data_IF_543994993233
#
_entry.id   IF_543994993233
#
_cell.length_a   1.000
_cell.length_b   1.000
_cell.length_c   1.000
_cell.angle_alpha   90.00
_cell.angle_beta   90.00
_cell.angle_gamma   90.00
#
_symmetry.space_group_name_H-M   'P 1'
#
loop_
_entity.id
_entity.type
_entity.pdbx_description
1 polymer ?
#
# COMPACT_ATOMS: atom_id res chain seq x y z
N UNK A 1 29.12 -18.61 20.13
CA UNK A 1 29.02 -17.81 18.50
C UNK A 1 27.69 -17.45 18.53
N UNK A 2 27.97 -16.28 18.70
CA UNK A 2 27.27 -14.81 18.60
C UNK A 2 27.36 -14.10 18.39
N UNK A 3 28.52 -13.50 17.84
CA UNK A 3 29.02 -12.17 17.62
C UNK A 3 29.34 -11.49 16.53
N UNK A 4 29.68 -13.09 15.64
CA UNK A 4 30.02 -12.56 13.86
C UNK A 4 28.83 -11.85 12.99
N UNK A 5 28.07 -11.09 12.80
CA UNK A 5 27.26 -10.59 12.22
C UNK A 5 27.66 -8.89 12.64
N UNK A 6 27.90 -8.68 13.35
CA UNK A 6 28.22 -6.96 13.46
C UNK A 6 28.79 -5.99 13.43
N UNK A 7 30.15 -6.60 12.15
CA UNK A 7 30.84 -6.11 11.49
C UNK A 7 31.07 -6.55 10.25
N UNK A 8 30.26 -6.03 9.13
CA UNK A 8 30.50 -6.64 7.36
C UNK A 8 30.88 -7.67 7.28
N UNK A 9 29.98 -8.88 7.45
CA UNK A 9 29.90 -10.21 7.53
C UNK A 9 29.04 -9.98 6.05
N UNK A 10 29.47 -10.05 4.92
CA UNK A 10 29.02 -10.52 3.88
C UNK A 10 27.66 -11.97 3.90
N UNK A 11 26.81 -11.63 3.90
CA UNK A 11 26.07 -13.31 3.49
C UNK A 11 26.38 -13.81 2.23
N UNK A 12 26.75 -13.89 1.65
CA UNK A 12 27.83 -14.68 0.67
C UNK A 12 28.54 -15.31 0.93
N UNK A 13 28.90 -14.92 2.26
CA UNK A 13 29.96 -16.12 3.26
C UNK A 13 29.06 -17.21 3.49
N UNK A 14 27.45 -16.94 3.78
CA UNK A 14 26.76 -18.05 3.98
C UNK A 14 26.61 -19.30 3.12
N UNK A 15 27.02 -19.28 2.06
CA UNK A 15 26.93 -20.27 1.29
C UNK A 15 25.60 -20.52 0.34
N UNK A 16 24.65 -18.97 0.74
CA UNK A 16 23.70 -18.81 -0.32
C UNK A 16 24.00 -17.51 -0.75
N UNK A 17 23.76 -17.33 -2.34
CA UNK A 17 23.82 -16.34 -3.05
C UNK A 17 22.48 -16.00 -2.97
N UNK A 18 21.96 -13.95 -2.18
CA UNK A 18 20.69 -14.16 -2.14
C UNK A 18 20.12 -13.97 -3.58
N UNK A 19 19.21 -14.58 -3.92
CA UNK A 19 18.24 -14.39 -5.00
C UNK A 19 18.04 -12.67 -5.27
N UNK A 20 18.24 -12.23 -6.23
CA UNK A 20 17.79 -10.83 -6.30
C UNK A 20 16.24 -11.02 -6.10
N UNK A 21 15.71 -10.25 -4.80
CA UNK A 21 13.91 -10.26 -4.83
C UNK A 21 14.07 -8.89 -6.22
N UNK A 22 13.10 -9.27 -6.90
CA UNK A 22 12.38 -8.34 -7.99
C UNK A 22 11.84 -6.95 -6.60
N UNK A 23 11.95 -6.34 -7.36
CA UNK A 23 11.14 -4.89 -6.91
C UNK A 23 10.31 -5.05 -6.36
N UNK A 24 9.96 -4.26 -5.53
CA UNK A 24 8.33 -4.73 -4.45
C UNK A 24 7.95 -3.51 -4.03
N UNK A 25 6.78 -3.50 -3.94
CA UNK A 25 5.91 -1.91 -3.70
C UNK A 25 6.02 -1.63 -2.13
N UNK A 26 6.20 -1.10 -1.38
CA UNK A 26 5.88 -1.00 0.04
C UNK A 26 4.70 -1.68 0.69
N UNK A 27 3.12 -2.42 -0.30
CA UNK A 27 2.35 -2.55 0.42
C UNK A 27 2.60 -4.06 0.01
N UNK A 28 3.22 -4.39 -1.22
CA UNK A 28 3.50 -5.88 -1.38
C UNK A 28 5.00 -6.76 0.01
N UNK A 29 5.67 -6.02 0.34
CA UNK A 29 6.27 -5.71 1.82
C UNK A 29 5.09 -6.37 2.66
N UNK A 30 4.75 -5.02 2.90
CA UNK A 30 3.53 -5.54 4.44
C UNK A 30 3.13 -6.15 4.36
N UNK A 31 2.51 -7.09 3.24
CA UNK A 31 1.83 -8.15 3.30
C UNK A 31 2.17 -9.15 3.49
N UNK A 32 3.55 -9.36 3.10
CA UNK A 32 4.63 -10.36 3.09
C UNK A 32 4.91 -10.59 4.43
N UNK A 33 5.66 -9.50 5.24
CA UNK A 33 6.46 -9.18 6.24
C UNK A 33 5.68 -8.72 7.29
N UNK A 34 4.92 -8.28 7.20
CA UNK A 34 4.24 -6.87 8.71
C UNK A 34 4.75 -5.61 8.35
N UNK A 35 3.70 -4.87 9.04
CA UNK A 35 3.98 -3.67 9.25
C UNK A 35 5.51 -2.96 9.60
N UNK A 36 5.37 -3.56 10.79
CA UNK A 36 7.05 -3.39 11.64
C UNK A 36 8.13 -3.93 11.20
N UNK A 37 7.50 -4.56 10.19
CA UNK A 37 9.31 -5.11 9.33
C UNK A 37 9.26 -3.97 8.41
N UNK A 38 8.21 -3.83 7.37
CA UNK A 38 8.52 -2.15 6.57
C UNK A 38 9.09 -1.04 6.79
N UNK A 39 7.95 -0.95 8.47
CA UNK A 39 8.95 0.06 9.11
C UNK A 39 10.31 0.16 9.68
N UNK A 40 11.00 -0.61 10.01
CA UNK A 40 12.12 -1.05 10.25
C UNK A 40 13.31 -1.06 8.92
N UNK A 41 12.78 -1.39 7.87
CA UNK A 41 13.33 -1.82 6.16
C UNK A 41 13.42 -0.19 6.16
N UNK A 42 12.69 0.68 5.96
CA UNK A 42 12.72 2.35 5.64
C UNK A 42 13.22 3.29 6.52
N UNK A 43 14.03 2.43 7.57
CA UNK A 43 14.96 3.37 8.24
C UNK A 43 16.50 3.18 7.49
N UNK A 44 16.74 2.14 6.89
CA UNK A 44 17.96 1.42 6.41
C UNK A 44 18.13 2.29 5.05
N UNK A 45 19.61 2.56 4.84
CA UNK A 45 20.29 3.36 3.84
C UNK A 45 20.56 2.00 2.62
N UNK A 46 20.59 2.70 1.41
CA UNK A 46 20.48 1.72 0.42
C UNK A 46 22.12 1.53 0.15
N UNK A 47 22.57 -0.15 -0.17
CA UNK A 47 23.47 -0.41 0.00
C UNK A 47 24.08 -1.18 1.19
N UNK A 48 23.90 -0.97 2.06
CA UNK A 48 23.97 -1.95 3.39
C UNK A 48 23.12 -2.75 3.66
N UNK A 49 23.44 -3.81 4.61
CA UNK A 49 23.13 -4.72 4.94
C UNK A 49 22.44 -4.42 6.41
N UNK A 50 21.58 -5.27 6.82
CA UNK A 50 20.79 -5.16 8.30
C UNK A 50 20.39 -6.59 8.58
N UNK A 51 20.35 -6.74 9.87
CA UNK A 51 19.64 -7.36 10.60
C UNK A 51 17.84 -7.18 11.48
N UNK A 52 17.05 -7.35 10.86
CA UNK A 52 15.91 -6.98 11.17
C UNK A 52 15.01 -8.11 12.10
N UNK A 53 14.58 -7.85 13.33
CA UNK A 53 13.54 -8.75 14.12
C UNK A 53 12.35 -8.06 14.40
N UNK A 54 11.60 -9.43 14.45
CA UNK A 54 10.21 -8.96 14.08
C UNK A 54 9.70 -10.08 14.98
N UNK A 55 9.00 -9.93 15.77
CA UNK A 55 8.28 -11.23 16.81
C UNK A 55 9.34 -11.96 17.47
N UNK A 56 9.07 -13.05 16.94
CA UNK A 56 10.42 -14.21 17.32
C UNK A 56 11.43 -14.02 15.95
N UNK A 57 10.71 -13.64 14.91
CA UNK A 57 12.10 -14.14 13.67
C UNK A 57 13.14 -12.99 13.41
N UNK A 58 14.21 -13.58 12.92
CA UNK A 58 15.17 -12.80 12.60
C UNK A 58 15.32 -12.71 10.88
N UNK A 59 15.92 -11.94 10.09
CA UNK A 59 15.50 -11.38 8.79
C UNK A 59 17.03 -10.93 8.80
N UNK A 60 17.57 -11.01 7.99
CA UNK A 60 18.85 -10.95 7.06
C UNK A 60 18.43 -9.92 5.96
N UNK A 61 18.53 -8.87 5.63
CA UNK A 61 18.50 -7.92 4.25
C UNK A 61 19.15 -6.96 4.02
N UNK A 62 19.45 -6.86 2.44
CA UNK A 62 20.58 -6.12 2.07
C UNK A 62 19.62 -5.09 0.71
N UNK A 63 19.80 -3.92 1.61
CA UNK A 63 18.72 -3.32 0.86
C UNK A 63 19.52 -2.44 -0.45
N UNK A 64 19.14 -2.91 -1.48
CA UNK A 64 20.15 -2.21 -2.86
C UNK A 64 19.61 -0.67 -3.62
N UNK A 65 18.33 -0.70 -3.30
CA UNK A 65 18.34 0.76 -3.87
C UNK A 65 16.64 0.81 -3.27
N UNK A 66 16.34 2.34 -2.82
CA UNK A 66 15.06 2.70 -2.39
C UNK A 66 14.70 3.43 -3.39
N UNK A 67 14.25 3.30 -3.74
CA UNK A 67 12.80 4.53 -4.20
C UNK A 67 12.30 5.28 -3.45
N UNK A 68 12.10 7.05 -3.68
CA UNK A 68 11.04 7.46 -2.61
C UNK A 68 9.69 7.48 -3.54
N UNK A 69 9.21 7.30 -2.53
CA UNK A 69 7.33 7.78 -3.17
C UNK A 69 7.91 9.00 -3.42
N UNK A 70 6.88 8.96 -5.23
CA UNK A 70 6.93 10.52 -5.45
C UNK A 70 5.66 10.48 -4.97
N UNK A 71 5.85 12.31 -4.23
CA UNK A 71 4.58 12.24 -3.74
C UNK A 71 3.92 13.25 -5.46
N UNK A 72 2.73 12.16 -5.71
CA UNK A 72 1.76 12.71 -6.48
C UNK A 72 1.59 14.13 -6.42
N UNK A 73 1.72 15.02 -7.63
CA UNK A 73 1.14 16.11 -7.51
C UNK A 73 -0.31 15.88 -7.91
N UNK A 74 -0.84 17.06 -6.68
CA UNK A 74 -2.59 17.25 -6.79
C UNK A 74 -2.97 17.91 -8.42
N UNK A 75 -2.06 18.50 -8.75
CA UNK A 75 -2.28 19.03 -10.95
C UNK A 75 -2.19 17.80 -11.34
N UNK A 76 -1.91 16.81 -11.57
CA UNK A 76 -1.96 15.57 -11.86
C UNK A 76 -3.33 14.64 -11.90
N UNK A 77 -4.17 14.99 -10.99
CA UNK A 77 -5.41 14.34 -10.54
C UNK A 77 -6.40 14.94 -10.43
N UNK A 78 -6.01 16.52 -10.60
CA UNK A 78 -7.81 17.42 -10.36
C UNK A 78 -8.48 17.67 -11.48
N UNK A 79 -7.99 16.75 -12.53
CA UNK A 79 -9.09 16.29 -13.58
C UNK A 79 -10.48 15.14 -13.05
N UNK A 80 -9.38 14.04 -12.40
CA UNK A 80 -9.76 12.71 -12.12
C UNK A 80 -10.71 13.48 -10.72
N UNK A 81 -10.23 13.65 -9.86
CA UNK A 81 -11.37 13.87 -8.50
C UNK A 81 -12.25 15.20 -9.01
N UNK A 82 -12.36 15.59 -10.09
CA UNK A 82 -13.19 16.96 -10.55
C UNK A 82 -14.31 16.08 -11.07
N UNK A 83 -14.16 15.38 -11.72
CA UNK A 83 -15.00 14.09 -12.36
C UNK A 83 -15.55 13.19 -11.46
N UNK A 84 -14.90 13.15 -10.37
CA UNK A 84 -15.64 11.78 -9.45
C UNK A 84 -16.57 12.68 -8.51
N UNK A 85 -15.83 14.01 -8.52
CA UNK A 85 -17.23 14.78 -7.38
C UNK A 85 -18.32 15.21 -8.26
N UNK A 86 -18.05 15.23 -9.35
CA UNK A 86 -19.10 15.86 -10.13
C UNK A 86 -20.46 14.82 -9.67
N UNK A 87 -19.92 13.20 -10.28
CA UNK A 87 -20.89 12.61 -10.14
C UNK A 87 -21.06 12.02 -8.97
N UNK A 88 -20.87 12.43 -8.02
CA UNK A 88 -21.74 12.24 -6.70
C UNK A 88 -22.05 13.52 -6.54
N UNK A 89 -22.32 14.49 -6.98
CA UNK A 89 -22.67 15.82 -6.55
C UNK A 89 -24.37 15.54 -7.52
N UNK A 90 -24.45 14.92 -8.76
CA UNK A 90 -25.21 14.30 -10.00
C UNK A 90 -26.32 13.14 -9.10
N UNK A 91 -25.74 12.09 -8.41
CA UNK A 91 -25.72 11.24 -7.49
C UNK A 91 -26.86 11.64 -6.43
N UNK A 92 -26.31 12.27 -5.77
CA UNK A 92 -26.85 12.97 -4.68
C UNK A 92 -28.17 13.82 -4.75
N UNK A 93 -28.47 15.20 -5.89
CA UNK A 93 -29.06 15.39 -6.21
C UNK A 93 -30.51 14.62 -7.18
N UNK A 94 -30.10 13.73 -7.64
CA UNK A 94 -30.69 12.50 -8.38
C UNK A 94 -31.46 11.88 -7.01
N UNK A 95 -30.84 11.24 -6.04
CA UNK A 95 -31.46 10.70 -4.39
C UNK A 95 -32.58 11.40 -4.17
N UNK A 96 -31.95 12.89 -3.87
CA UNK A 96 -32.81 14.38 -3.35
C UNK A 96 -34.17 14.00 -4.55
N UNK A 97 -34.62 13.94 -5.67
CA UNK A 97 -35.45 14.32 -6.75
C UNK A 97 -35.98 12.96 -6.13
N UNK A 98 -35.79 11.98 -6.92
CA UNK A 98 -37.07 10.48 -6.02
C UNK A 98 -37.30 10.46 -4.91
N UNK A 99 -36.63 10.80 -3.88
CA UNK A 99 -36.88 11.18 -2.53
C UNK A 99 -38.56 12.11 -2.27
N UNK A 100 -38.34 13.42 -2.65
CA UNK A 100 -39.39 14.33 -2.87
C UNK A 100 -40.60 14.02 -3.79
N UNK A 101 -40.08 13.23 -5.26
CA UNK A 101 -41.15 12.63 -5.70
C UNK A 101 -42.41 11.61 -4.88
N UNK A 102 -41.51 10.57 -4.38
CA UNK A 102 -42.20 9.73 -3.30
C UNK A 102 -43.02 9.92 -2.25
N UNK A 103 -42.49 11.37 -1.55
CA UNK A 103 -43.28 11.55 -0.68
C UNK A 103 -44.67 11.78 -1.37
N UNK A 104 -44.46 12.48 -2.74
CA UNK A 104 -46.22 13.27 -3.59
C UNK A 104 -46.61 12.26 -4.50
N UNK A 105 -46.18 10.75 -4.61
CA UNK A 105 -47.10 10.10 -5.35
C UNK A 105 -46.88 8.96 -4.85
N UNK A 106 -48.12 7.87 -4.89
CA UNK A 106 -48.34 6.16 -4.39
C UNK A 106 -48.21 5.74 -5.35
N UNK A 107 -46.96 4.87 -4.87
CA UNK A 107 -46.87 3.59 -6.24
C UNK A 107 -47.52 2.22 -5.90
N UNK A 108 -48.57 2.27 -6.78
CA UNK A 108 -48.78 0.94 -6.81
C UNK A 108 -48.59 0.13 -8.05
N UNK A 109 -47.70 -1.31 -7.56
CA UNK A 109 -47.45 -2.22 -7.77
C UNK A 109 -48.56 -2.93 -9.07
N UNK A 110 -48.30 -2.99 -10.14
CA UNK A 110 -49.40 -3.62 -10.80
C UNK A 110 -48.88 -5.15 -10.85
N UNK A 111 -50.33 -5.77 -10.02
CA UNK A 111 -50.44 -7.40 -9.91
C UNK A 111 -50.49 -7.82 -11.62
N UNK A 112 -49.45 -7.79 -12.20
CA UNK A 112 -49.74 -8.59 -13.06
C UNK A 112 -50.76 -10.14 -12.83
N UNK A 113 -51.90 -10.22 -13.52
CA UNK A 113 -52.66 -11.32 -13.20
C UNK A 113 -52.97 -12.14 -14.91
#
# INVERSE_FOLDING_TARGET
MRDTLADGADPLLLGQVPTPYPRQSPDQIRDAYGADFLAKLQTLTAGDWAVIHVGDVWHVVGLTALTPEKQSDFAAFQDVIGDDWQREQQLRLAARMIRAMRANYEVRRGSSG
#
